data_IF_661793971876
#
_entry.id   IF_661793971876
#
_cell.length_a   1.000
_cell.length_b   1.000
_cell.length_c   1.000
_cell.angle_alpha   90.00
_cell.angle_beta   90.00
_cell.angle_gamma   90.00
#
_symmetry.space_group_name_H-M   'P 1'
#
loop_
_entity.id
_entity.type
_entity.pdbx_description
1 polymer ?
#
# COMPACT_ATOMS: atom_id res chain seq x y z
N UNK A 1 -53.38 -6.06 2.30
CA UNK A 1 -52.00 -6.19 2.22
C UNK A 1 -51.38 -5.19 1.15
N UNK A 2 -51.34 -4.45 1.21
CA UNK A 2 -50.53 -3.09 0.49
C UNK A 2 -48.80 -3.63 -0.04
N UNK A 3 -49.41 -3.22 -1.64
CA UNK A 3 -48.45 -3.25 -3.00
C UNK A 3 -47.36 -2.74 -2.41
N UNK A 4 -47.53 -1.85 -1.70
CA UNK A 4 -45.93 -1.06 -1.48
C UNK A 4 -45.39 -1.89 0.09
N UNK A 5 -46.01 -2.45 0.69
CA UNK A 5 -44.94 -3.28 1.92
C UNK A 5 -44.49 -4.69 0.79
N UNK A 6 -45.14 -5.27 -0.01
CA UNK A 6 -44.17 -5.96 -0.40
C UNK A 6 -43.05 -5.97 -1.71
N UNK A 7 -43.22 -4.54 -2.02
CA UNK A 7 -42.24 -3.75 -2.84
C UNK A 7 -41.06 -3.41 -1.99
N UNK A 8 -41.09 -3.00 -0.41
CA UNK A 8 -39.97 -2.63 0.02
C UNK A 8 -39.22 -4.04 0.81
N UNK A 9 -40.37 -5.58 0.79
CA UNK A 9 -39.61 -6.64 1.08
C UNK A 9 -38.68 -7.24 0.03
N UNK A 10 -39.25 -7.29 -0.80
CA UNK A 10 -38.42 -7.45 -1.92
C UNK A 10 -37.37 -6.57 -2.39
N UNK A 11 -36.86 -5.51 -2.04
CA UNK A 11 -36.55 -4.83 -2.19
C UNK A 11 -34.83 -5.06 -0.70
N UNK A 12 -35.33 -5.33 -0.10
CA UNK A 12 -34.68 -5.83 1.04
C UNK A 12 -34.44 -7.13 0.83
N UNK A 13 -34.84 -7.78 0.78
CA UNK A 13 -34.25 -9.40 -0.07
C UNK A 13 -33.35 -9.55 -0.92
N UNK A 14 -33.51 -8.73 -1.99
CA UNK A 14 -32.45 -7.69 -2.78
C UNK A 14 -31.42 -7.78 -2.40
N UNK A 15 -31.41 -6.50 -2.18
CA UNK A 15 -30.28 -5.92 -0.80
C UNK A 15 -29.43 -7.31 -0.38
N UNK A 16 -30.07 -7.71 0.45
CA UNK A 16 -29.53 -8.92 1.87
C UNK A 16 -28.51 -9.73 0.66
N UNK A 17 -29.47 -10.11 -0.08
CA UNK A 17 -28.73 -10.91 -1.45
C UNK A 17 -27.29 -10.68 -2.08
N UNK A 18 -27.75 -9.39 -2.61
CA UNK A 18 -26.51 -8.98 -3.30
C UNK A 18 -25.12 -8.54 -2.40
N UNK A 19 -25.42 -8.60 -1.20
CA UNK A 19 -24.36 -7.50 -0.14
C UNK A 19 -24.21 -8.96 0.26
N UNK A 20 -24.53 -10.34 0.36
CA UNK A 20 -23.69 -11.59 0.51
C UNK A 20 -23.13 -12.37 -0.40
N UNK A 21 -23.47 -11.89 -1.26
CA UNK A 21 -22.89 -12.37 -2.83
C UNK A 21 -21.28 -12.00 -2.93
N UNK A 22 -21.45 -10.26 -2.70
CA UNK A 22 -20.13 -9.45 -2.61
C UNK A 22 -19.40 -9.76 -2.01
N UNK A 23 -19.72 -9.48 -0.38
CA UNK A 23 -19.34 -9.97 1.13
C UNK A 23 -18.64 -11.70 0.52
N UNK A 24 -19.09 -12.31 0.13
CA UNK A 24 -18.40 -13.82 -0.28
C UNK A 24 -17.46 -13.71 -1.13
N UNK A 25 -17.73 -13.33 -2.09
CA UNK A 25 -16.82 -12.78 -3.32
C UNK A 25 -15.10 -11.72 -2.58
N UNK A 26 -15.49 -10.92 -1.79
CA UNK A 26 -14.59 -10.31 -1.08
C UNK A 26 -13.47 -11.58 -0.20
N UNK A 27 -14.18 -12.46 0.60
CA UNK A 27 -13.44 -13.05 1.63
C UNK A 27 -12.69 -13.95 0.94
N UNK A 28 -13.15 -14.61 -0.25
CA UNK A 28 -12.57 -15.82 -1.51
C UNK A 28 -11.00 -15.11 -1.78
N UNK A 29 -11.12 -13.12 -2.57
CA UNK A 29 -10.06 -12.37 -2.68
C UNK A 29 -9.36 -12.25 -1.77
N UNK A 30 -9.60 -11.97 -0.77
CA UNK A 30 -8.82 -11.66 0.64
C UNK A 30 -8.25 -13.10 1.08
N UNK A 31 -8.55 -14.30 1.12
CA UNK A 31 -8.35 -15.55 1.36
C UNK A 31 -6.40 -15.86 -0.11
N UNK A 32 -6.99 -15.19 -0.83
CA UNK A 32 -5.79 -15.31 -1.69
C UNK A 32 -4.56 -14.33 -1.59
N UNK A 33 -4.54 -13.27 -1.14
CA UNK A 33 -4.08 -12.01 -0.75
C UNK A 33 -3.18 -12.67 0.69
N UNK A 34 -4.15 -13.14 1.49
CA UNK A 34 -3.44 -13.32 2.64
C UNK A 34 -2.29 -14.61 2.22
N UNK A 35 -2.89 -15.86 1.45
CA UNK A 35 -1.97 -17.04 1.12
C UNK A 35 -0.57 -16.21 0.40
N UNK A 36 -0.71 -15.19 -0.17
CA UNK A 36 0.64 -14.63 -0.56
C UNK A 36 1.55 -14.02 0.14
N UNK A 37 0.44 -13.55 1.15
CA UNK A 37 1.50 -12.53 2.52
C UNK A 37 2.27 -13.92 3.26
N UNK A 38 1.44 -14.76 3.44
CA UNK A 38 1.93 -15.90 4.64
C UNK A 38 3.52 -16.38 3.66
N UNK A 39 3.84 -16.14 2.51
CA UNK A 39 4.92 -16.64 1.37
C UNK A 39 5.76 -15.63 1.27
N UNK A 40 5.64 -14.33 1.77
CA UNK A 40 5.82 -13.18 1.14
C UNK A 40 7.42 -12.99 2.74
N UNK A 41 8.12 -12.41 2.20
CA UNK A 41 9.19 -11.68 2.70
C UNK A 41 9.11 -10.10 3.62
N UNK A 42 8.37 -10.13 4.42
CA UNK A 42 8.12 -8.67 4.83
C UNK A 42 9.36 -7.90 5.69
N UNK A 43 10.28 -6.79 5.64
CA UNK A 43 11.14 -5.70 6.28
C UNK A 43 10.42 -4.43 6.43
N UNK A 44 11.39 -4.27 7.40
CA UNK A 44 11.11 -2.90 7.81
C UNK A 44 12.66 -2.67 7.38
N UNK A 45 12.54 -1.36 6.83
CA UNK A 45 13.53 -0.41 6.86
C UNK A 45 13.91 0.92 7.24
N UNK A 46 14.32 1.72 8.41
CA UNK A 46 14.21 2.87 8.57
C UNK A 46 15.25 3.61 7.68
N UNK A 47 15.53 4.99 8.48
CA UNK A 47 16.16 6.75 7.91
C UNK A 47 16.22 6.46 6.21
N UNK A 48 14.34 6.44 5.71
CA UNK A 48 14.45 6.41 4.79
C UNK A 48 13.97 8.12 4.22
N UNK A 49 14.44 8.79 3.22
CA UNK A 49 13.71 10.11 2.59
C UNK A 49 13.53 10.00 1.09
N UNK A 50 12.49 10.64 1.21
CA UNK A 50 11.64 10.77 -0.61
C UNK A 50 12.15 12.50 -0.59
N UNK A 51 12.80 11.98 -1.76
CA UNK A 51 13.39 13.36 -2.60
C UNK A 51 12.65 13.60 -3.74
N UNK A 52 11.74 14.77 -4.24
CA UNK A 52 11.18 15.29 -5.19
C UNK A 52 12.09 16.59 -6.02
N UNK A 53 12.46 16.29 -6.85
CA UNK A 53 13.32 17.19 -8.37
C UNK A 53 11.95 17.24 -9.54
N UNK A 54 12.11 18.71 -9.73
CA UNK A 54 11.48 18.72 -11.48
C UNK A 54 12.66 18.86 -12.38
N UNK A 55 13.89 18.17 -12.02
CA UNK A 55 15.06 17.74 -12.97
C UNK A 55 15.41 16.44 -12.41
N UNK A 56 16.21 15.82 -13.18
CA UNK A 56 16.81 14.16 -12.79
C UNK A 56 18.11 14.80 -12.13
N UNK A 57 17.95 14.34 -10.64
CA UNK A 57 19.17 14.16 -9.90
C UNK A 57 19.70 12.82 -9.72
N UNK A 58 21.06 12.75 -9.78
CA UNK A 58 22.12 12.01 -9.85
C UNK A 58 22.50 11.66 -8.28
N UNK A 59 21.22 10.24 -7.53
CA UNK A 59 21.50 10.14 -6.22
C UNK A 59 21.33 8.34 -6.44
N UNK A 60 21.65 7.99 -5.18
CA UNK A 60 22.01 6.92 -5.37
C UNK A 60 20.19 6.35 -4.69
N UNK A 61 19.56 5.65 -5.38
CA UNK A 61 18.01 5.42 -5.20
C UNK A 61 17.23 3.94 -4.79
N UNK A 62 16.46 3.57 -3.91
CA UNK A 62 16.15 2.70 -3.58
C UNK A 62 14.81 2.25 -4.62
N UNK A 63 14.09 3.32 -5.15
CA UNK A 63 13.12 3.62 -6.26
C UNK A 63 13.24 4.49 -6.71
N UNK A 64 12.72 4.96 -7.95
CA UNK A 64 12.95 6.37 -8.88
C UNK A 64 11.41 6.18 -9.82
N UNK A 65 10.90 7.40 -9.32
CA UNK A 65 9.84 7.32 -10.19
C UNK A 65 9.43 8.71 -11.00
N UNK A 66 9.43 9.02 -12.40
CA UNK A 66 8.92 10.07 -13.23
C UNK A 66 7.74 10.53 -13.54
N UNK A 67 7.12 11.48 -12.97
CA UNK A 67 5.86 11.90 -12.89
C UNK A 67 6.18 12.88 -14.11
N UNK A 68 5.06 13.36 -14.45
CA UNK A 68 4.69 14.57 -15.42
C UNK A 68 5.55 15.34 -15.56
N UNK A 69 5.72 16.25 -14.28
CA UNK A 69 6.51 17.19 -14.27
C UNK A 69 7.75 17.17 -12.92
N UNK A 70 7.76 15.73 -12.69
CA UNK A 70 8.48 15.93 -11.50
C UNK A 70 9.54 14.34 -11.28
N UNK A 71 10.78 14.48 -10.80
CA UNK A 71 11.25 12.98 -10.23
C UNK A 71 10.62 12.70 -8.68
N UNK A 72 10.56 12.00 -8.12
CA UNK A 72 10.73 10.96 -6.78
C UNK A 72 11.52 10.19 -6.79
N UNK A 73 12.41 10.11 -6.03
CA UNK A 73 12.94 9.41 -5.30
C UNK A 73 13.12 8.76 -3.95
N UNK A 74 13.14 7.69 -3.53
CA UNK A 74 13.15 7.42 -2.55
C UNK A 74 14.33 6.51 -2.14
N UNK A 75 15.15 6.83 -0.96
CA UNK A 75 16.57 6.66 -0.79
C UNK A 75 17.17 6.38 0.50
N UNK A 76 17.83 5.57 0.41
CA UNK A 76 18.44 5.49 2.04
C UNK A 76 19.29 7.08 2.68
N UNK A 77 18.50 7.70 3.58
CA UNK A 77 19.39 9.01 3.85
C UNK A 77 20.56 8.65 4.90
N UNK A 78 20.91 7.34 4.97
CA UNK A 78 22.70 7.29 5.36
C UNK A 78 23.48 7.44 3.98
N UNK A 79 23.23 7.08 2.99
CA UNK A 79 24.11 7.62 1.70
C UNK A 79 23.61 8.56 0.75
N UNK A 80 22.83 9.41 1.23
CA UNK A 80 22.84 10.95 0.46
C UNK A 80 24.03 11.67 0.92
N UNK A 81 24.94 11.99 0.04
CA UNK A 81 25.93 13.15 0.16
C UNK A 81 25.42 14.12 0.60
N UNK A 82 26.13 15.59 1.35
CA UNK A 82 24.93 16.67 1.77
C UNK A 82 24.34 17.31 0.72
N UNK A 83 23.67 16.81 0.28
CA UNK A 83 22.65 17.84 -1.39
C UNK A 83 22.57 19.50 -0.73
N UNK A 84 23.30 19.89 -1.85
CA UNK A 84 22.86 21.54 -1.62
C UNK A 84 21.19 21.59 -2.03
N UNK A 85 20.43 22.34 -1.14
CA UNK A 85 19.04 21.98 -1.28
C UNK A 85 17.94 22.87 -2.20
N UNK A 86 19.21 23.51 -3.29
CA UNK A 86 18.29 24.60 -4.60
C UNK A 86 17.37 23.09 -5.49
N UNK A 87 16.23 23.37 -5.30
CA UNK A 87 15.36 22.74 -6.30
C UNK A 87 14.70 21.52 -5.85
N UNK A 88 14.92 20.86 -4.55
CA UNK A 88 14.44 19.77 -3.87
C UNK A 88 13.98 19.90 -2.75
N UNK A 89 12.26 19.08 -2.87
CA UNK A 89 11.21 19.02 -1.62
C UNK A 89 11.90 17.20 -1.07
N UNK A 90 12.22 17.75 0.03
CA UNK A 90 12.42 16.98 1.17
C UNK A 90 12.08 15.92 2.43
N UNK A 91 11.51 14.87 2.25
CA UNK A 91 11.23 14.43 3.46
C UNK A 91 11.67 13.33 4.15
N UNK A 92 11.80 13.66 5.23
CA UNK A 92 13.29 12.64 5.88
C UNK A 92 12.37 11.86 7.35
N UNK A 93 13.63 11.10 7.74
CA UNK A 93 12.99 10.18 9.07
C UNK A 93 12.10 9.38 8.57
N UNK A 94 11.95 8.89 7.82
CA UNK A 94 10.90 8.07 6.88
C UNK A 94 11.01 6.74 7.11
N UNK A 95 10.31 5.92 7.39
CA UNK A 95 10.33 3.81 7.18
C UNK A 95 10.03 3.28 6.39
N UNK A 96 10.36 2.65 5.20
CA UNK A 96 9.77 1.73 4.23
C UNK A 96 9.28 0.29 4.90
N UNK A 97 8.23 0.03 4.67
CA UNK A 97 8.02 -1.58 4.51
C UNK A 97 7.76 -1.71 3.37
N UNK A 98 9.22 -2.97 2.95
CA UNK A 98 9.30 -3.73 1.91
C UNK A 98 8.35 -4.94 1.86
N UNK A 99 7.59 -5.94 0.85
CA UNK A 99 7.03 -7.16 1.04
C UNK A 99 7.38 -7.56 -0.47
N UNK A 100 7.94 -8.54 -0.17
CA UNK A 100 8.79 -9.17 -1.62
C UNK A 100 8.00 -10.41 -1.71
N UNK A 101 7.25 -11.04 -2.66
CA UNK A 101 6.27 -12.01 -2.96
C UNK A 101 7.02 -13.00 -3.73
N UNK A 102 6.43 -13.96 -3.89
CA UNK A 102 7.06 -15.05 -4.92
C UNK A 102 6.43 -15.49 -6.36
N UNK A 103 5.29 -14.45 -6.17
CA UNK A 103 4.08 -14.68 -7.12
C UNK A 103 4.06 -13.04 -8.11
N UNK A 104 3.58 -13.01 -9.02
CA UNK A 104 3.30 -11.62 -9.72
C UNK A 104 2.17 -10.62 -9.02
N UNK A 105 2.13 -9.76 -8.46
CA UNK A 105 1.45 -9.75 -7.53
C UNK A 105 0.51 -8.31 -8.24
N UNK A 106 1.28 -7.76 -9.19
CA UNK A 106 0.30 -6.99 -10.04
C UNK A 106 -0.80 -7.70 -10.98
N UNK A 107 -0.65 -8.97 -11.04
CA UNK A 107 -1.51 -9.44 -11.76
C UNK A 107 -3.08 -10.00 -10.64
N UNK A 108 -2.97 -9.97 -9.15
CA UNK A 108 -3.79 -10.75 -8.18
C UNK A 108 -4.86 -8.94 -7.93
N UNK A 109 -6.20 -9.64 -8.50
CA UNK A 109 -6.66 -8.28 -8.53
C UNK A 109 -7.30 -8.48 -6.92
N UNK A 110 -7.17 -7.11 -6.46
CA UNK A 110 -7.60 -6.83 -4.89
C UNK A 110 -6.16 -6.90 -4.01
N UNK A 111 -4.94 -6.99 -3.81
CA UNK A 111 -4.14 -7.18 -3.64
C UNK A 111 -3.79 -5.61 -3.64
N UNK A 112 -3.48 -5.02 -3.44
CA UNK A 112 -3.25 -3.39 -3.16
C UNK A 112 -4.80 -2.99 -2.32
N UNK A 113 -5.75 -3.14 -2.52
CA UNK A 113 -6.98 -2.74 -2.06
C UNK A 113 -7.11 -3.63 -0.40
N UNK A 114 -6.21 -4.86 -0.46
CA UNK A 114 -6.35 -5.39 0.75
C UNK A 114 -5.30 -4.74 1.65
N UNK A 115 -4.23 -4.64 1.09
CA UNK A 115 -3.22 -3.45 2.22
C UNK A 115 -3.52 -2.44 2.40
N UNK A 116 -4.14 -1.76 1.62
CA UNK A 116 -4.23 -0.45 1.40
C UNK A 116 -5.51 -0.20 2.82
N UNK A 117 -6.69 -0.82 2.73
CA UNK A 117 -7.76 -1.22 3.98
C UNK A 117 -7.27 -1.73 4.75
N UNK A 118 -6.24 -2.97 5.05
CA UNK A 118 -6.03 -3.17 6.41
C UNK A 118 -5.17 -2.10 7.00
N UNK A 119 -4.30 -1.46 6.37
CA UNK A 119 -3.60 -0.08 6.64
C UNK A 119 -4.66 1.04 7.51
N UNK A 120 -5.32 1.28 6.35
CA UNK A 120 -6.77 2.61 6.74
C UNK A 120 -7.09 2.05 8.01
N UNK A 121 -7.57 1.02 7.97
CA UNK A 121 -8.61 0.38 8.94
C UNK A 121 -8.18 0.38 10.46
N UNK A 122 -6.69 0.68 11.01
CA UNK A 122 -5.42 0.72 11.79
C UNK A 122 -5.17 2.32 11.89
N UNK A 123 -5.76 3.25 11.03
CA UNK A 123 -5.57 4.44 10.97
C UNK A 123 -3.73 5.26 10.44
N UNK A 124 -3.64 3.98 9.80
CA UNK A 124 -1.86 4.01 9.33
C UNK A 124 -2.41 5.16 7.91
N UNK A 125 -1.26 6.21 8.02
CA UNK A 125 -1.27 7.28 7.05
C UNK A 125 -0.07 6.90 5.81
N UNK A 126 -0.73 6.23 4.52
CA UNK A 126 1.02 5.89 3.82
C UNK A 126 1.23 6.90 3.20
N UNK A 127 2.45 7.59 3.51
CA UNK A 127 3.07 8.67 2.58
C UNK A 127 3.29 8.23 1.27
N UNK A 128 3.88 7.10 0.95
CA UNK A 128 3.96 6.76 -1.01
C UNK A 128 3.88 5.12 -0.89
N UNK A 129 3.37 4.72 -2.12
CA UNK A 129 2.90 3.44 -2.58
C UNK A 129 4.02 3.30 -3.00
N UNK A 130 4.29 2.37 -3.81
CA UNK A 130 4.83 1.75 -5.22
C UNK A 130 4.94 0.20 -5.18
N UNK A 131 4.16 -0.43 -5.86
CA UNK A 131 4.02 -1.91 -6.39
C UNK A 131 4.49 -1.87 -7.53
N UNK A 132 5.21 -3.04 -8.07
CA UNK A 132 5.82 -3.69 -9.24
C UNK A 132 6.10 -5.08 -9.06
N UNK A 133 5.60 -5.78 -9.62
CA UNK A 133 5.94 -7.38 -10.41
C UNK A 133 5.56 -7.86 -9.22
N UNK A 134 6.14 -8.37 -8.14
CA UNK A 134 6.96 -8.95 -6.94
C UNK A 134 7.08 -8.31 -5.86
N UNK A 135 7.20 -7.11 -5.96
CA UNK A 135 7.66 -6.05 -4.99
C UNK A 135 6.59 -5.24 -4.59
N UNK A 136 6.44 -4.42 -3.21
CA UNK A 136 5.68 -3.44 -2.80
C UNK A 136 6.49 -2.69 -1.65
N UNK A 137 6.65 -1.41 -1.79
CA UNK A 137 7.11 -0.86 -0.93
C UNK A 137 6.57 0.52 -0.56
N UNK A 138 6.14 -0.01 1.05
CA UNK A 138 5.03 1.42 1.31
C UNK A 138 6.11 2.32 2.46
N UNK A 139 6.18 3.92 2.23
CA UNK A 139 6.56 4.95 3.33
C UNK A 139 5.97 5.22 3.56
N UNK A 140 6.04 4.93 5.26
CA UNK A 140 5.40 6.05 6.65
C UNK A 140 6.32 6.53 7.45
N UNK A 141 5.44 7.34 8.20
CA UNK A 141 6.06 7.54 9.38
C UNK A 141 6.87 6.41 10.36
N UNK A 142 7.54 6.86 11.08
CA UNK A 142 8.23 5.56 12.00
C UNK A 142 7.62 5.18 12.89
N UNK A 143 6.45 5.59 13.48
CA UNK A 143 5.33 4.83 14.65
C UNK A 143 4.34 3.89 13.26
N UNK A 144 4.06 4.77 12.32
CA UNK A 144 3.16 3.54 11.36
C UNK A 144 3.39 2.77 10.85
N UNK A 145 5.11 2.77 10.40
CA UNK A 145 6.18 1.93 9.80
C UNK A 145 5.72 0.20 10.73
N UNK A 146 5.92 0.74 12.01
CA UNK A 146 6.32 -0.23 12.97
C UNK A 146 4.41 -1.20 13.45
N UNK A 147 3.49 -0.23 13.22
CA UNK A 147 2.24 -0.92 13.07
C UNK A 147 2.06 -1.88 11.54
N UNK A 148 2.34 -0.96 11.44
CA UNK A 148 2.22 -2.04 9.64
C UNK A 148 3.15 -3.26 9.49
N UNK A 149 4.09 -3.18 10.11
CA UNK A 149 5.07 -4.36 10.09
C UNK A 149 4.20 -5.20 10.92
N UNK A 150 3.65 -4.96 12.15
CA UNK A 150 3.18 -5.97 12.98
C UNK A 150 2.18 -6.33 12.39
N UNK A 151 1.12 -5.51 11.82
CA UNK A 151 0.12 -6.16 11.37
C UNK A 151 -0.24 -6.81 10.04
N UNK A 152 1.07 -6.71 9.25
CA UNK A 152 1.30 -7.41 8.12
C UNK A 152 1.93 -8.91 8.16
N UNK A 153 3.06 -8.77 9.35
CA UNK A 153 3.05 -10.19 9.60
C UNK A 153 2.43 -10.92 10.96
N UNK A 154 1.43 -10.50 11.09
CA UNK A 154 0.20 -11.35 11.72
C UNK A 154 -0.63 -12.18 10.04
N UNK A 155 -0.31 -11.69 9.11
CA UNK A 155 -1.53 -12.39 7.64
C UNK A 155 -0.14 -13.32 7.03
N UNK A 156 1.25 -12.75 7.78
CA UNK A 156 2.45 -13.57 6.56
C UNK A 156 2.86 -14.34 7.66
#
# INVERSE_FOLDING_TARGET
>A
KDVKDTNIEAIKAALIRETNKLSYKRRIRDEVVIDILKNSKILIQDKISVVTSERKVDLPYLVMAKLSDSFVYIVDQTKIPRIKKEGLVLSRDLNAVFISSVENIGEIPGFIAFLTNILASENINIKEFISCHTDTVIILTQEDAIKAFTILKRYG
#
